data_IF_177669306396
#
_entry.id   IF_177669306396
#
_cell.length_a   1.000
_cell.length_b   1.000
_cell.length_c   1.000
_cell.angle_alpha   90.00
_cell.angle_beta   90.00
_cell.angle_gamma   90.00
#
_symmetry.space_group_name_H-M   'P 1'
#
loop_
_entity.id
_entity.type
_entity.pdbx_description
1 polymer ?
#
# COMPACT_ATOMS: atom_id res chain seq x y z
N UNK A 1 -5.76 -1.05 3.90
CA UNK A 1 -5.90 -2.42 3.33
C UNK A 1 -3.90 -2.88 3.69
N UNK A 2 -3.74 -4.09 5.13
CA UNK A 2 -2.42 -4.71 4.83
C UNK A 2 -2.31 -6.28 5.67
N UNK A 3 -1.73 -6.39 6.04
CA UNK A 3 -1.26 -7.30 7.12
C UNK A 3 -2.40 -7.77 7.93
N UNK A 4 -3.29 -6.98 8.66
CA UNK A 4 -4.61 -6.96 9.38
C UNK A 4 -5.81 -7.32 8.70
N UNK A 5 -5.54 -7.72 7.32
CA UNK A 5 -6.91 -8.77 6.68
C UNK A 5 -5.74 -9.51 6.39
N UNK A 6 -4.71 -10.50 6.43
CA UNK A 6 -4.29 -11.45 6.45
C UNK A 6 -4.49 -12.97 7.21
N UNK A 7 -4.80 -11.92 8.49
CA UNK A 7 -5.16 -13.19 9.92
C UNK A 7 -6.27 -13.63 9.45
N UNK A 8 -5.91 -15.18 9.57
CA UNK A 8 -7.34 -16.27 9.16
C UNK A 8 -8.04 -16.05 10.29
N UNK A 9 -9.41 -15.56 10.34
CA UNK A 9 -10.76 -16.45 11.69
C UNK A 9 -11.07 -17.93 11.72
N UNK A 10 -10.49 -18.15 12.81
CA UNK A 10 -11.11 -19.42 13.18
C UNK A 10 -12.84 -19.35 13.05
N UNK A 11 -13.27 -18.71 13.25
CA UNK A 11 -14.93 -18.77 13.04
C UNK A 11 -15.66 -18.51 11.67
N UNK A 12 -14.78 -18.08 10.66
CA UNK A 12 -15.33 -18.02 9.29
C UNK A 12 -14.93 -19.12 8.53
N UNK A 13 -15.87 -20.34 8.55
CA UNK A 13 -15.49 -21.32 7.31
C UNK A 13 -16.09 -21.09 5.92
N UNK A 14 -14.93 -20.56 5.13
CA UNK A 14 -15.52 -19.71 3.89
C UNK A 14 -15.43 -18.65 3.20
N UNK A 15 -14.53 -17.64 4.05
CA UNK A 15 -14.42 -16.34 3.84
C UNK A 15 -13.00 -16.58 2.48
N UNK A 16 -13.04 -15.96 1.69
CA UNK A 16 -11.77 -15.71 1.14
C UNK A 16 -11.12 -14.40 1.67
N UNK A 17 -9.74 -15.33 2.03
CA UNK A 17 -8.55 -14.43 2.28
C UNK A 17 -8.17 -13.34 1.56
N UNK A 18 -8.26 -11.83 1.75
CA UNK A 18 -7.51 -10.95 1.22
C UNK A 18 -6.42 -10.95 0.92
N UNK A 19 -5.61 -11.96 0.45
CA UNK A 19 -4.93 -11.57 -0.13
C UNK A 19 -4.26 -10.31 -1.10
N UNK A 20 -2.69 -9.83 -0.39
CA UNK A 20 -2.63 -9.02 -1.35
C UNK A 20 -2.16 -9.12 -2.50
N UNK A 21 -2.75 -9.12 -3.94
CA UNK A 21 -2.46 -9.01 -4.85
C UNK A 21 -0.98 -9.30 -5.73
N UNK A 22 -0.27 -9.65 -5.88
CA UNK A 22 0.66 -9.34 -7.20
C UNK A 22 1.80 -9.96 -6.14
N UNK A 23 2.86 -9.54 -6.31
CA UNK A 23 4.71 -9.77 -6.04
C UNK A 23 5.70 -8.73 -5.24
N UNK A 24 6.35 -8.59 -4.31
CA UNK A 24 7.05 -7.43 -4.15
C UNK A 24 7.99 -6.99 -5.68
N UNK A 25 8.18 -6.01 -6.04
CA UNK A 25 8.99 -5.26 -6.83
C UNK A 25 9.96 -5.88 -6.44
N UNK A 26 10.55 -5.91 -7.67
CA UNK A 26 12.34 -6.34 -7.67
C UNK A 26 13.43 -5.53 -7.19
N UNK A 27 14.09 -5.24 -6.07
CA UNK A 27 14.81 -4.03 -5.38
C UNK A 27 15.74 -4.07 -6.12
N UNK A 28 16.51 -4.84 -6.81
CA UNK A 28 17.74 -4.46 -7.65
C UNK A 28 17.00 -3.67 -9.09
N UNK A 29 16.09 -3.20 -9.05
CA UNK A 29 15.45 -2.72 -10.49
C UNK A 29 14.14 -2.64 -10.20
N UNK A 30 13.98 -1.03 -9.18
CA UNK A 30 13.00 -0.62 -8.76
C UNK A 30 12.10 0.59 -10.00
N UNK A 31 10.80 -0.01 -10.16
CA UNK A 31 10.18 1.54 -10.97
C UNK A 31 10.34 2.52 -10.43
N UNK A 32 10.20 3.77 -11.47
CA UNK A 32 10.19 4.69 -11.46
C UNK A 32 9.15 5.22 -10.78
N UNK A 33 9.43 6.07 -9.25
CA UNK A 33 7.76 6.44 -8.62
C UNK A 33 7.52 5.62 -7.64
N UNK A 34 6.24 5.69 -7.32
CA UNK A 34 6.48 5.09 -5.92
C UNK A 34 6.55 2.99 -6.18
N UNK A 35 7.03 2.52 -5.68
CA UNK A 35 7.35 1.13 -5.71
C UNK A 35 6.03 0.55 -5.30
N UNK A 36 5.15 0.72 -4.80
CA UNK A 36 3.73 0.00 -4.06
C UNK A 36 2.92 0.03 -5.63
N UNK A 37 3.03 1.23 -6.90
CA UNK A 37 1.92 1.68 -7.49
C UNK A 37 1.48 0.25 -8.17
N UNK A 38 1.81 -1.05 -8.90
CA UNK A 38 1.95 -2.21 -9.43
C UNK A 38 0.81 -2.86 -8.46
N UNK A 39 0.79 -2.67 -7.25
CA UNK A 39 -0.04 -3.44 -6.62
C UNK A 39 -0.81 -2.43 -5.27
N UNK A 40 -0.88 -1.24 -5.46
CA UNK A 40 -1.81 -0.31 -4.42
C UNK A 40 -2.96 -0.31 -5.30
N UNK A 41 -4.03 -0.72 -4.70
CA UNK A 41 -5.71 0.09 -4.68
C UNK A 41 -5.63 1.61 -5.21
N UNK A 42 -5.33 2.24 -4.55
CA UNK A 42 -5.30 3.46 -4.69
C UNK A 42 -4.22 4.52 -5.67
N UNK A 43 -3.84 3.56 -6.60
CA UNK A 43 -2.44 3.85 -7.52
C UNK A 43 -3.65 5.16 -7.99
N UNK A 44 -2.53 6.24 -9.03
CA UNK A 44 -2.74 7.27 -9.64
C UNK A 44 -1.86 7.47 -10.71
N UNK A 45 -2.04 8.18 -11.16
CA UNK A 45 -0.99 8.75 -12.77
C UNK A 45 0.06 8.95 -12.16
N UNK A 46 -0.08 10.51 -11.04
CA UNK A 46 0.68 10.90 -10.74
C UNK A 46 1.63 9.93 -9.61
N UNK A 47 1.45 8.48 -9.06
CA UNK A 47 2.20 7.84 -8.53
C UNK A 47 3.52 7.43 -9.48
N UNK A 48 3.37 7.29 -10.64
CA UNK A 48 5.12 7.44 -11.34
C UNK A 48 5.48 8.11 -11.47
N UNK A 49 5.89 9.55 -10.66
CA UNK A 49 6.52 9.94 -9.68
C UNK A 49 6.55 9.74 -8.28
N UNK A 50 7.79 9.79 -7.53
CA UNK A 50 7.82 9.68 -6.30
C UNK A 50 7.50 10.46 -5.36
N UNK A 51 6.64 10.13 -4.52
CA UNK A 51 5.77 11.21 -3.62
C UNK A 51 7.00 11.89 -2.58
N UNK A 52 7.05 12.93 -1.97
CA UNK A 52 7.84 13.38 -1.10
C UNK A 52 7.65 13.31 0.20
N UNK A 53 8.61 13.11 0.82
CA UNK A 53 8.23 12.32 2.94
C UNK A 53 8.11 13.24 3.23
N UNK A 54 6.51 13.06 3.82
CA UNK A 54 5.92 14.30 4.63
C UNK A 54 5.63 13.93 5.95
N UNK A 55 5.44 14.86 7.06
CA UNK A 55 4.92 14.26 8.13
C UNK A 55 3.90 14.41 8.20
N UNK A 56 2.84 13.43 8.85
CA UNK A 56 1.40 13.24 8.88
C UNK A 56 1.05 13.10 10.30
N UNK A 57 2.00 12.66 11.04
CA UNK A 57 1.38 12.91 12.71
C UNK A 57 2.61 12.77 13.33
N UNK A 58 2.90 13.43 14.37
CA UNK A 58 4.31 13.94 15.50
C UNK A 58 5.51 12.72 14.79
N UNK A 59 6.46 12.39 14.72
CA UNK A 59 7.37 11.79 15.05
C UNK A 59 7.08 10.29 13.36
N UNK A 60 6.22 10.97 12.75
CA UNK A 60 5.33 9.45 11.62
C UNK A 60 5.79 10.42 10.34
N UNK A 61 6.48 10.08 9.62
CA UNK A 61 6.59 9.90 8.09
C UNK A 61 6.10 9.28 6.94
N UNK A 62 5.64 10.17 6.08
CA UNK A 62 4.59 9.34 5.18
C UNK A 62 5.42 10.02 3.30
N UNK A 63 5.06 8.81 2.58
CA UNK A 63 5.73 9.30 1.36
C UNK A 63 4.42 8.68 0.91
N UNK A 64 3.29 9.26 0.13
CA UNK A 64 1.98 9.00 -0.40
C UNK A 64 1.23 10.56 -0.96
N UNK A 65 0.63 10.50 -2.24
CA UNK A 65 -0.04 11.60 -2.80
C UNK A 65 -1.42 11.42 -2.18
N UNK A 66 -1.68 10.38 -1.69
CA UNK A 66 -3.44 10.47 -1.56
C UNK A 66 -3.31 11.07 -0.06
N UNK A 67 -4.76 11.85 0.67
CA UNK A 67 -4.77 12.47 1.89
C UNK A 67 -5.44 11.24 2.96
N UNK A 68 -4.64 11.32 3.87
CA UNK A 68 -4.79 10.64 5.16
C UNK A 68 -6.22 9.93 5.62
N UNK A 69 -7.37 10.76 4.96
CA UNK A 69 -8.57 10.72 5.37
C UNK A 69 -9.33 9.92 4.74
N UNK A 70 -8.60 9.95 3.17
CA UNK A 70 -9.49 8.80 1.93
C UNK A 70 -8.42 7.65 2.55
N UNK A 71 -8.11 6.70 3.65
CA UNK A 71 -7.13 5.65 3.33
C UNK A 71 -7.97 5.02 4.75
N UNK A 72 -9.06 5.48 5.19
CA UNK A 72 -9.67 4.70 6.39
C UNK A 72 -10.66 4.16 6.18
#
# INVERSE_FOLDING_TARGET
IGLLNAVPRLDAEGETMLTIPGNPPNLLRLPKGCPFQPRCPHAMEICSSAPPLEEFTPGRLRACFKPVEELL
#
